data_IF_717487650262
#
_entry.id   IF_717487650262
#
_cell.length_a   1.000
_cell.length_b   1.000
_cell.length_c   1.000
_cell.angle_alpha   90.00
_cell.angle_beta   90.00
_cell.angle_gamma   90.00
#
_symmetry.space_group_name_H-M   'P 1'
#
loop_
_entity.id
_entity.type
_entity.pdbx_description
1 polymer ?
#
# COMPACT_ATOMS: atom_id res chain seq x y z
N UNK A 1 39.35 48.85 11.90
CA UNK A 1 39.41 46.84 12.14
C UNK A 1 38.16 46.59 12.87
N UNK A 2 37.07 46.57 12.01
CA UNK A 2 36.42 45.18 11.52
C UNK A 2 35.69 44.60 13.36
N UNK A 3 35.05 44.63 13.49
CA UNK A 3 33.47 43.91 13.00
C UNK A 3 32.97 43.05 14.44
N UNK A 4 32.03 42.96 15.16
CA UNK A 4 31.98 42.11 15.93
C UNK A 4 30.28 41.59 15.04
N UNK A 5 30.51 40.84 14.67
CA UNK A 5 28.46 40.26 14.14
C UNK A 5 28.28 39.67 15.21
N UNK A 6 26.53 40.42 15.62
CA UNK A 6 25.92 40.14 16.69
C UNK A 6 25.12 39.16 15.84
N UNK A 7 24.44 37.48 16.05
CA UNK A 7 23.55 37.18 15.48
C UNK A 7 22.33 36.94 16.31
N UNK A 8 21.50 38.20 16.24
CA UNK A 8 20.41 38.39 16.66
C UNK A 8 19.08 37.30 16.01
N UNK A 9 19.02 36.33 17.30
CA UNK A 9 18.13 35.20 16.64
C UNK A 9 16.68 36.24 16.73
N UNK A 10 15.46 36.10 15.70
CA UNK A 10 14.79 36.94 15.88
C UNK A 10 13.55 35.29 16.32
N UNK A 11 12.42 35.76 17.48
CA UNK A 11 11.59 35.10 17.74
C UNK A 11 10.56 34.62 16.12
N UNK A 12 10.39 33.60 15.50
CA UNK A 12 9.19 33.30 14.86
C UNK A 12 7.49 33.34 15.58
N UNK A 13 7.02 34.73 15.55
CA UNK A 13 5.85 35.57 15.55
C UNK A 13 4.87 34.22 14.81
N UNK A 14 3.92 33.29 14.95
CA UNK A 14 3.42 32.97 13.98
C UNK A 14 2.47 31.43 14.56
N UNK A 15 2.03 31.12 15.49
CA UNK A 15 1.31 30.46 15.90
C UNK A 15 0.07 31.08 16.25
N UNK A 16 -1.18 30.83 15.79
CA UNK A 16 -2.51 30.99 16.37
C UNK A 16 -3.18 32.19 15.65
N UNK A 17 -3.47 31.86 14.38
CA UNK A 17 -4.76 32.24 13.50
C UNK A 17 -5.91 31.44 13.16
N UNK A 18 -6.67 31.54 13.99
CA UNK A 18 -8.25 30.74 13.67
C UNK A 18 -8.88 31.67 12.47
N UNK A 19 -9.35 30.98 11.37
CA UNK A 19 -10.07 31.42 10.74
C UNK A 19 -11.55 31.63 11.11
N UNK A 20 -11.92 33.30 10.56
CA UNK A 20 -13.33 33.38 11.64
C UNK A 20 -13.72 33.82 10.09
N UNK A 21 -13.82 33.33 8.89
CA UNK A 21 -14.67 34.27 7.74
C UNK A 21 -15.70 33.21 7.21
N UNK A 22 -17.10 33.81 6.77
CA UNK A 22 -18.13 32.74 5.89
C UNK A 22 -17.51 31.56 4.85
N UNK A 23 -17.96 30.37 5.75
CA UNK A 23 -17.39 29.66 4.59
C UNK A 23 -18.40 29.50 3.10
N UNK A 24 -18.11 29.40 2.18
CA UNK A 24 -18.64 29.43 1.08
C UNK A 24 -19.38 28.12 0.90
N UNK A 25 -20.59 28.39 0.78
CA UNK A 25 -21.90 27.08 0.43
C UNK A 25 -21.04 26.93 -1.28
N UNK A 26 -19.86 26.14 -1.39
CA UNK A 26 -19.64 25.48 -2.64
C UNK A 26 -20.77 24.37 -2.62
N UNK A 27 -21.98 25.15 -3.20
CA UNK A 27 -23.29 23.96 -3.45
C UNK A 27 -22.76 23.03 -4.58
N UNK A 28 -22.12 21.90 -3.47
CA UNK A 28 -21.86 20.19 -4.45
C UNK A 28 -23.57 20.20 -5.11
N UNK A 29 -23.12 20.78 -6.85
CA UNK A 29 -24.12 20.09 -7.51
C UNK A 29 -23.70 18.39 -7.72
N UNK A 30 -24.83 17.66 -6.83
CA UNK A 30 -24.34 16.03 -7.25
C UNK A 30 -25.07 16.31 -9.10
N UNK A 31 -24.44 16.54 -10.18
CA UNK A 31 -24.03 15.48 -11.31
C UNK A 31 -24.30 14.29 -11.00
N UNK A 32 -25.16 13.53 -11.14
CA UNK A 32 -25.51 12.23 -11.42
C UNK A 32 -24.99 11.98 -12.52
N UNK A 33 -24.07 11.70 -12.77
CA UNK A 33 -23.33 11.06 -13.97
C UNK A 33 -24.10 9.84 -15.11
N UNK A 34 -25.42 10.20 -15.58
CA UNK A 34 -26.59 9.46 -16.36
C UNK A 34 -25.40 9.54 -17.39
N UNK A 35 -24.47 8.71 -17.53
CA UNK A 35 -24.65 7.63 -18.70
C UNK A 35 -23.10 7.05 -18.96
N UNK A 36 -23.64 5.48 -19.32
CA UNK A 36 -22.34 4.82 -19.24
C UNK A 36 -21.32 4.92 -20.13
N UNK A 37 -19.94 5.02 -19.60
CA UNK A 37 -18.91 4.58 -20.24
C UNK A 37 -18.05 3.78 -19.68
N UNK A 38 -16.89 3.56 -20.75
CA UNK A 38 -16.18 2.06 -20.26
C UNK A 38 -15.61 1.96 -19.11
N UNK A 39 -15.94 1.44 -18.23
CA UNK A 39 -15.51 0.97 -17.00
C UNK A 39 -14.48 0.26 -17.04
N UNK A 40 -13.95 -0.28 -17.58
CA UNK A 40 -12.24 -1.08 -18.03
C UNK A 40 -11.10 -0.22 -17.68
N UNK A 41 -10.81 1.35 -18.42
CA UNK A 41 -9.86 2.29 -18.18
C UNK A 41 -9.85 2.52 -16.72
N UNK A 42 -10.32 3.11 -15.78
CA UNK A 42 -10.31 3.29 -14.65
C UNK A 42 -9.93 2.66 -13.75
N UNK A 43 -10.29 1.07 -13.90
CA UNK A 43 -10.16 0.10 -13.08
C UNK A 43 -8.20 -0.46 -13.17
N UNK A 44 -8.13 -0.71 -14.59
CA UNK A 44 -6.78 -1.23 -15.01
C UNK A 44 -5.77 0.41 -14.28
N UNK A 45 -6.24 1.52 -14.84
CA UNK A 45 -5.19 2.62 -14.35
C UNK A 45 -5.04 2.45 -12.44
N UNK A 46 -6.07 1.90 -11.95
CA UNK A 46 -6.15 2.14 -10.22
C UNK A 46 -5.04 0.77 -10.14
N UNK A 47 -5.15 -0.08 -10.61
CA UNK A 47 -4.42 -1.60 -10.47
C UNK A 47 -2.96 -1.29 -10.51
N UNK A 48 -2.28 -0.54 -11.47
CA UNK A 48 -0.70 -0.14 -12.06
C UNK A 48 -0.84 0.96 -10.71
N UNK A 49 -1.61 2.19 -10.57
CA UNK A 49 -1.14 2.99 -9.72
C UNK A 49 -0.62 1.87 -8.70
N UNK A 50 -1.96 0.97 -8.23
CA UNK A 50 -0.88 0.35 -7.26
C UNK A 50 -0.23 -0.54 -7.24
N UNK A 51 0.44 -1.54 -7.97
CA UNK A 51 1.24 -1.91 -8.84
C UNK A 51 2.78 -1.46 -8.76
N UNK A 52 2.47 -0.18 -9.12
CA UNK A 52 3.91 1.17 -9.12
C UNK A 52 3.75 1.37 -7.52
N UNK A 53 3.20 1.48 -6.76
CA UNK A 53 3.27 2.29 -5.50
C UNK A 53 3.56 1.13 -4.37
N UNK A 54 3.62 -0.83 -4.78
CA UNK A 54 4.18 -1.13 -4.24
C UNK A 54 5.72 -1.10 -4.75
N UNK A 55 6.01 -0.61 -5.58
CA UNK A 55 7.33 -0.74 -6.50
C UNK A 55 7.27 -2.64 -7.26
N UNK A 56 6.56 -3.04 -8.35
CA UNK A 56 6.62 -3.89 -9.05
C UNK A 56 6.04 -3.00 -10.45
N UNK A 57 6.41 -3.54 -11.38
CA UNK A 57 6.00 -3.32 -13.03
C UNK A 57 5.10 -3.76 -13.02
N UNK A 58 4.33 -2.20 -13.86
CA UNK A 58 2.84 -2.43 -13.85
C UNK A 58 2.92 -2.53 -15.48
N UNK A 59 3.59 -2.79 -15.86
CA UNK A 59 4.18 -2.56 -17.73
C UNK A 59 4.69 -4.25 -17.92
N UNK A 60 4.75 -5.52 -17.36
CA UNK A 60 5.39 -6.19 -17.26
C UNK A 60 4.34 -6.76 -18.50
N UNK A 61 4.91 -7.94 -19.24
CA UNK A 61 4.12 -8.81 -20.14
C UNK A 61 2.83 -9.45 -19.70
N UNK A 62 2.91 -9.98 -18.53
CA UNK A 62 2.19 -11.02 -17.79
C UNK A 62 0.99 -9.75 -17.25
N UNK A 63 1.29 -8.32 -17.54
CA UNK A 63 0.25 -7.41 -16.77
C UNK A 63 -0.01 -6.93 -18.08
N UNK A 64 -0.37 -7.20 -19.24
CA UNK A 64 -1.07 -6.92 -19.97
C UNK A 64 -2.53 -6.98 -20.16
N UNK A 65 -2.79 -7.92 -19.85
CA UNK A 65 -4.66 -8.49 -18.89
C UNK A 65 -4.87 -7.71 -18.00
N UNK A 66 -6.72 -7.41 -17.92
CA UNK A 66 -6.91 -7.34 -16.22
C UNK A 66 -6.67 -8.19 -15.49
N UNK A 67 -6.89 -9.18 -15.84
CA UNK A 67 -6.89 -10.52 -14.95
C UNK A 67 -4.98 -10.24 -14.20
N UNK A 68 -4.21 -11.03 -15.11
CA UNK A 68 -3.07 -10.48 -15.44
C UNK A 68 -2.48 -9.69 -14.22
N UNK A 69 -2.84 -8.61 -14.54
CA UNK A 69 -2.60 -6.96 -13.67
C UNK A 69 -3.40 -7.43 -12.51
N UNK A 70 -4.27 -7.93 -11.91
CA UNK A 70 -4.52 -8.29 -10.71
C UNK A 70 -3.82 -9.22 -10.11
N UNK A 71 -3.55 -10.59 -10.74
CA UNK A 71 -2.40 -11.21 -10.44
C UNK A 71 -0.86 -10.54 -9.93
N UNK A 72 -0.50 -10.04 -11.08
CA UNK A 72 0.77 -9.04 -10.44
C UNK A 72 0.42 -8.28 -9.18
N UNK A 73 -0.47 -7.61 -8.92
CA UNK A 73 -1.11 -6.82 -7.67
C UNK A 73 -1.38 -7.40 -6.41
N UNK A 74 -2.04 -9.17 -6.79
CA UNK A 74 -2.29 -9.91 -5.64
C UNK A 74 -0.59 -10.28 -5.31
N UNK A 75 0.17 -10.90 -6.25
CA UNK A 75 1.71 -11.25 -5.48
C UNK A 75 2.26 -10.14 -4.90
N UNK A 76 2.30 -9.06 -5.38
CA UNK A 76 3.06 -8.27 -4.96
C UNK A 76 2.17 -7.56 -3.61
N UNK A 77 1.07 -7.28 -3.13
CA UNK A 77 0.59 -7.36 -1.99
C UNK A 77 0.83 -8.57 -1.05
N UNK A 78 1.07 -9.57 -1.47
CA UNK A 78 1.48 -10.53 0.14
C UNK A 78 3.17 -10.43 0.16
N UNK A 79 3.89 -10.24 -1.06
CA UNK A 79 5.21 -9.70 -0.85
C UNK A 79 5.30 -9.08 0.21
N UNK A 80 4.73 -7.25 0.25
CA UNK A 80 5.36 -6.38 0.55
C UNK A 80 4.84 -6.81 2.30
N UNK A 81 3.34 -7.26 2.36
CA UNK A 81 2.07 -6.92 3.25
C UNK A 81 2.54 -8.40 4.38
N UNK A 82 3.07 -9.48 3.62
CA UNK A 82 3.47 -10.53 4.90
C UNK A 82 4.95 -11.16 4.25
N UNK A 83 5.38 -11.88 3.87
CA UNK A 83 6.45 -12.11 3.75
C UNK A 83 7.52 -11.07 4.12
N UNK A 84 7.84 -9.94 3.08
CA UNK A 84 9.08 -8.98 3.96
C UNK A 84 9.35 -8.86 5.20
N UNK A 85 7.89 -8.68 6.03
CA UNK A 85 7.66 -8.30 7.56
C UNK A 85 8.12 -10.03 8.02
N UNK A 86 8.04 -10.53 7.58
CA UNK A 86 8.23 -12.16 8.34
C UNK A 86 10.07 -12.15 7.82
N UNK A 87 10.37 -12.29 6.59
CA UNK A 87 11.65 -11.93 6.39
C UNK A 87 13.02 -10.98 7.22
N UNK A 88 12.18 -9.87 7.44
CA UNK A 88 12.78 -9.22 8.02
C UNK A 88 13.32 -9.48 9.75
N UNK A 89 12.19 -10.30 10.49
CA UNK A 89 12.14 -10.78 11.60
C UNK A 89 12.89 -11.83 11.95
N UNK A 90 12.76 -12.43 11.16
CA UNK A 90 13.91 -13.71 10.88
C UNK A 90 15.55 -13.56 10.91
N UNK A 91 15.67 -12.49 9.98
CA UNK A 91 16.52 -12.02 9.79
C UNK A 91 17.27 -11.38 11.58
N UNK A 92 16.68 -10.44 11.72
CA UNK A 92 16.76 -9.28 13.02
C UNK A 92 17.17 -10.19 14.58
N UNK A 93 16.19 -11.89 14.31
CA UNK A 93 16.09 -12.82 15.43
C UNK A 93 17.21 -13.92 15.32
N UNK A 94 18.07 -13.50 14.41
CA UNK A 94 18.87 -15.01 13.87
C UNK A 94 20.60 -13.87 13.41
N UNK A 95 20.63 -12.62 14.19
CA UNK A 95 21.68 -12.08 13.85
C UNK A 95 23.02 -12.95 14.92
N UNK A 96 23.86 -12.92 14.17
CA UNK A 96 25.22 -13.28 15.12
C UNK A 96 25.78 -12.11 15.85
N UNK A 97 26.23 -12.62 17.32
CA UNK A 97 27.07 -11.77 18.06
C UNK A 97 28.28 -11.49 17.63
N UNK A 98 29.27 -10.48 18.06
CA UNK A 98 30.61 -10.55 18.15
C UNK A 98 31.00 -10.06 16.69
N UNK A 99 32.24 -10.46 16.63
CA UNK A 99 32.35 -10.10 15.49
C UNK A 99 32.06 -10.34 13.69
N UNK A 100 31.00 -11.12 14.05
CA UNK A 100 30.49 -11.72 12.70
C UNK A 100 29.01 -10.88 12.70
N UNK A 101 28.99 -10.26 13.44
CA UNK A 101 27.13 -9.66 13.35
C UNK A 101 27.13 -8.19 12.15
N UNK A 102 25.86 -8.49 11.97
CA UNK A 102 25.33 -7.71 10.85
C UNK A 102 26.36 -5.93 10.79
N UNK A 103 27.51 -6.16 9.87
CA UNK A 103 27.55 -4.79 9.40
C UNK A 103 27.21 -3.38 9.19
N UNK A 104 27.71 -2.29 9.36
CA UNK A 104 26.79 -1.13 8.73
C UNK A 104 26.25 -0.91 7.27
N UNK A 105 26.86 -1.94 6.70
CA UNK A 105 25.78 -2.37 4.98
C UNK A 105 24.58 -3.45 5.44
N UNK A 106 25.40 -4.04 5.71
CA UNK A 106 23.83 -5.14 5.43
C UNK A 106 22.93 -4.44 6.67
N UNK A 107 22.86 -3.50 7.68
CA UNK A 107 21.87 -3.18 7.85
C UNK A 107 21.08 -2.25 7.29
N UNK A 108 21.76 -1.39 6.25
CA UNK A 108 21.55 0.03 5.62
C UNK A 108 20.83 -1.45 4.46
N UNK A 109 20.92 -2.39 4.09
CA UNK A 109 20.59 -2.68 2.74
C UNK A 109 19.32 -4.37 3.05
N UNK A 110 19.45 -4.05 4.23
CA UNK A 110 18.97 -5.20 4.58
C UNK A 110 17.21 -5.52 3.87
N UNK A 111 16.42 -4.36 4.17
CA UNK A 111 14.99 -4.56 3.52
C UNK A 111 15.04 -4.79 2.18
N UNK A 112 16.23 -4.52 1.15
CA UNK A 112 16.58 -4.69 -0.14
C UNK A 112 16.27 -6.42 -0.65
N UNK A 113 17.34 -6.53 0.40
CA UNK A 113 17.67 -8.15 0.45
C UNK A 113 16.25 -9.21 1.10
N UNK A 114 15.33 -8.51 2.02
CA UNK A 114 14.27 -8.92 2.43
C UNK A 114 12.91 -8.92 1.42
N UNK A 115 13.05 -7.64 0.65
CA UNK A 115 12.17 -7.74 -0.48
C UNK A 115 11.96 -8.59 -1.88
N UNK A 116 13.52 -8.53 -2.23
CA UNK A 116 13.76 -9.34 -3.12
C UNK A 116 13.05 -10.77 -2.81
N UNK A 117 14.14 -11.80 -1.90
CA UNK A 117 13.38 -12.54 -1.48
C UNK A 117 12.20 -12.98 -1.00
N UNK A 118 10.93 -11.94 -1.05
CA UNK A 118 9.85 -11.91 -0.49
C UNK A 118 9.64 -12.16 -2.21
N UNK A 119 9.62 -11.19 -2.85
CA UNK A 119 8.94 -11.48 -3.84
C UNK A 119 9.12 -12.99 -4.95
N UNK A 120 10.98 -13.56 -4.87
CA UNK A 120 11.32 -14.83 -5.40
C UNK A 120 10.46 -15.73 -4.62
N UNK A 121 9.66 -15.53 -3.46
CA UNK A 121 9.41 -16.86 -2.57
C UNK A 121 8.02 -16.66 -3.42
N UNK A 122 7.46 -15.39 -3.71
CA UNK A 122 5.82 -15.81 -3.97
C UNK A 122 5.72 -16.00 -5.59
N UNK A 123 6.76 -15.75 -6.28
CA UNK A 123 7.11 -16.58 -7.02
C UNK A 123 7.40 -17.79 -7.44
N UNK A 124 7.89 -18.26 -7.05
CA UNK A 124 8.91 -19.82 -6.78
C UNK A 124 7.54 -20.93 -6.68
N UNK A 125 6.33 -20.18 -5.34
CA UNK A 125 5.57 -20.92 -4.84
C UNK A 125 4.02 -20.29 -5.38
N UNK A 126 3.39 -21.13 -5.56
CA UNK A 126 2.03 -20.67 -5.94
C UNK A 126 1.57 -20.95 -4.06
N UNK A 127 1.36 -19.53 -3.67
CA UNK A 127 0.16 -19.70 -2.33
C UNK A 127 -1.13 -19.50 -2.88
N UNK A 128 -1.81 -20.27 -1.98
CA UNK A 128 -3.31 -20.27 -2.15
C UNK A 128 -3.71 -18.54 -1.34
N UNK A 129 -3.24 -17.95 -0.68
CA UNK A 129 -3.39 -16.72 -0.22
C UNK A 129 -2.98 -15.81 -1.58
N UNK A 130 -2.15 -15.85 -2.58
CA UNK A 130 -1.91 -15.17 -3.17
C UNK A 130 -3.26 -15.20 -4.21
N UNK A 131 -3.83 -16.53 -4.72
CA UNK A 131 -5.38 -16.24 -4.83
C UNK A 131 -6.61 -16.38 -4.51
N UNK A 132 -6.24 -16.43 -3.03
CA UNK A 132 -8.00 -15.80 -2.43
C UNK A 132 -7.49 -14.31 -2.19
N UNK A 133 -6.09 -12.94 -2.47
CA UNK A 133 -6.54 -12.01 -2.52
C UNK A 133 -6.35 -11.57 -3.87
N UNK A 134 -6.13 -12.60 -5.27
CA UNK A 134 -6.41 -12.24 -6.44
C UNK A 134 -8.04 -12.11 -6.54
N UNK A 135 -8.61 -13.36 -6.14
CA UNK A 135 -10.19 -13.53 -6.11
C UNK A 135 -10.53 -12.35 -5.46
N UNK A 136 -10.51 -11.68 -4.14
CA UNK A 136 -11.12 -10.91 -3.52
C UNK A 136 -10.43 -9.45 -4.27
N UNK A 137 -9.30 -9.00 -4.97
CA UNK A 137 -9.21 -7.79 -5.84
C UNK A 137 -10.43 -8.05 -7.29
N UNK A 138 -10.23 -8.79 -7.85
CA UNK A 138 -11.48 -9.10 -9.31
C UNK A 138 -12.75 -8.95 -8.66
N UNK A 139 -13.36 -9.30 -7.52
CA UNK A 139 -14.44 -9.04 -7.16
C UNK A 139 -14.63 -7.18 -6.53
N UNK A 140 -13.42 -7.12 -6.22
CA UNK A 140 -13.55 -5.35 -5.80
C UNK A 140 -13.57 -4.58 -6.95
N UNK A 141 -12.81 -5.03 -8.41
CA UNK A 141 -12.76 -4.16 -9.42
C UNK A 141 -13.81 -4.88 -9.97
N UNK A 142 -14.40 -5.67 -10.58
CA UNK A 142 -15.65 -5.88 -11.00
C UNK A 142 -17.21 -5.18 -10.14
N UNK A 143 -16.94 -4.97 -8.95
CA UNK A 143 -17.80 -4.34 -8.77
C UNK A 143 -19.05 -5.44 -7.50
N UNK A 144 -18.71 -6.95 -7.79
CA UNK A 144 -19.31 -7.80 -7.64
C UNK A 144 -19.26 -8.34 -6.25
N UNK A 145 -19.63 -6.80 -5.76
CA UNK A 145 -19.36 -7.18 -3.86
C UNK A 145 -20.80 -8.43 -3.25
N UNK A 146 -20.61 -9.10 -3.26
CA UNK A 146 -21.66 -10.23 -2.38
C UNK A 146 -21.13 -9.63 -0.95
N UNK A 147 -21.05 -8.82 -0.40
CA UNK A 147 -21.13 -7.66 0.99
C UNK A 147 -22.62 -8.73 1.27
N UNK A 148 -22.70 -9.82 1.73
CA UNK A 148 -23.32 -10.54 2.92
C UNK A 148 -22.65 -9.91 4.51
N UNK A 149 -23.03 -9.13 5.08
CA UNK A 149 -22.27 -8.72 6.21
C UNK A 149 -22.47 -10.23 7.23
N UNK A 150 -20.90 -9.96 7.90
CA UNK A 150 -20.95 -10.86 8.64
C UNK A 150 -22.03 -10.62 10.34
N UNK A 151 -23.33 -10.87 9.96
CA UNK A 151 -24.26 -10.68 11.20
C UNK A 151 -25.33 -11.37 10.77
N UNK A 152 -25.18 -12.55 11.40
CA UNK A 152 -26.33 -13.52 11.93
C UNK A 152 -25.36 -14.81 12.82
N UNK A 153 -24.88 -14.10 13.99
CA UNK A 153 -24.88 -15.31 15.04
C UNK A 153 -25.61 -14.64 16.76
N UNK A 154 -26.21 -13.93 16.43
CA UNK A 154 -26.98 -13.32 17.76
C UNK A 154 -28.36 -14.04 17.40
N UNK A 155 -28.99 -15.03 16.79
CA UNK A 155 -30.09 -15.33 16.63
C UNK A 155 -30.38 -16.76 16.66
N UNK A 156 -30.02 -17.05 17.93
CA UNK A 156 -30.04 -18.85 18.57
C UNK A 156 -30.17 -19.19 19.92
N UNK A 157 -30.72 -17.92 21.15
CA UNK A 157 -30.58 -18.15 22.57
C UNK A 157 -31.71 -17.43 23.30
N UNK A 158 -33.05 -18.10 23.06
CA UNK A 158 -33.84 -18.27 23.91
C UNK A 158 -34.74 -19.19 22.95
N UNK A 159 -34.83 -20.28 24.51
CA UNK A 159 -35.66 -21.27 24.25
C UNK A 159 -35.24 -21.93 25.95
#
# INVERSE_FOLDING_TARGET
MSVAESITTTPLTGIGRQWAGPIPERSVATERPDAAAPEGDDQASFLRAMVRRLGGDGDAPEAGTHEGLVGVAARRLVSDAFLEPLLREARESSQPGGIFAPGAGEKRFGHLVDRAMADRIVDAHRFDVVEAVERSLLQRVTGETSSEPITRLESGLTA
#
